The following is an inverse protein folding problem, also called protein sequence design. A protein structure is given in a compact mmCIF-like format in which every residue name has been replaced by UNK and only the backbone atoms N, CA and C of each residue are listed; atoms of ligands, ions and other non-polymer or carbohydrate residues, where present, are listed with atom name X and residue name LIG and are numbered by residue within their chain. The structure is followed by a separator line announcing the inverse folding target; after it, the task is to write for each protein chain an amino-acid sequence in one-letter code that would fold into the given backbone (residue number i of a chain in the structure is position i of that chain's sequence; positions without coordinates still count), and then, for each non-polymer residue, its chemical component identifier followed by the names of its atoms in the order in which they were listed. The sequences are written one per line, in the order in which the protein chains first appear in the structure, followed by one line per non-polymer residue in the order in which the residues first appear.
data_IF_574809069106
#
_entry.id   IF_574809069106
#
_cell.length_a   1.000
_cell.length_b   1.000
_cell.length_c   1.000
_cell.angle_alpha   90.00
_cell.angle_beta   90.00
_cell.angle_gamma   90.00
#
_symmetry.space_group_name_H-M   'P 1'
#
loop_
_entity.id
_entity.type
_entity.pdbx_description
1 polymer ?
#
# COMPACT_ATOMS: atom_id res chain seq x y z
N UNK A 1 -3.39 -22.96 2.15
CA UNK A 1 -3.73 -21.58 2.52
C UNK A 1 -3.99 -21.07 3.78
N UNK A 2 -3.00 -19.97 4.76
CA UNK A 2 -4.03 -19.75 5.95
C UNK A 2 -4.88 -18.46 5.54
N UNK A 3 -6.60 -18.91 5.52
CA UNK A 3 -7.05 -18.06 5.48
C UNK A 3 -7.32 -17.18 6.06
N UNK A 4 -6.53 -17.00 7.53
CA UNK A 4 -6.33 -16.29 8.33
C UNK A 4 -5.36 -14.82 8.32
N UNK A 5 -4.63 -14.95 7.05
CA UNK A 5 -3.30 -14.54 7.17
C UNK A 5 -4.34 -13.06 5.74
N UNK A 6 -3.58 -11.54 6.31
CA UNK A 6 -4.62 -10.79 5.69
C UNK A 6 -3.26 -9.61 5.74
N UNK A 7 -3.27 -8.89 4.71
CA UNK A 7 -2.91 -7.80 4.48
C UNK A 7 -3.46 -6.32 3.88
N UNK A 8 -3.50 -5.09 4.21
CA UNK A 8 -4.19 -4.35 3.73
C UNK A 8 -3.50 -3.61 2.78
N UNK A 9 -4.74 -3.69 1.75
CA UNK A 9 -3.85 -2.95 -0.03
C UNK A 9 -5.03 -1.88 0.34
N UNK A 10 -4.03 -0.40 -0.56
CA UNK A 10 -4.98 0.29 -0.98
C UNK A 10 -5.51 0.65 -2.49
N UNK A 11 -4.69 0.35 -3.06
CA UNK A 11 -4.46 0.00 -4.59
C UNK A 11 -4.38 -0.82 -4.85
N UNK A 12 -4.72 -1.50 -6.48
CA UNK A 12 -4.24 -2.71 -6.99
C UNK A 12 -4.33 -2.06 -8.57
N UNK A 13 -3.05 -1.69 -9.28
CA UNK A 13 -3.48 -1.12 -10.66
C UNK A 13 -3.22 -2.24 -11.90
N UNK A 14 -3.77 -2.65 -12.67
CA UNK A 14 -3.87 -3.75 -13.47
C UNK A 14 -3.38 -2.81 -14.86
N UNK A 15 -2.51 -3.93 -15.61
CA UNK A 15 -1.73 -3.28 -16.80
C UNK A 15 -0.64 -2.55 -16.28
N UNK A 16 0.29 -2.72 -15.69
CA UNK A 16 1.33 -1.54 -15.52
C UNK A 16 2.98 -1.98 -16.39
N UNK A 17 3.21 -1.15 -16.95
CA UNK A 17 4.41 -1.37 -17.81
C UNK A 17 5.87 -0.68 -17.14
N UNK A 18 5.74 0.18 -15.90
CA UNK A 18 6.57 0.49 -15.37
C UNK A 18 7.04 0.15 -13.79
N UNK A 19 6.47 -1.05 -13.48
CA UNK A 19 6.44 -1.30 -12.06
C UNK A 19 7.32 -3.10 -12.41
N UNK A 20 8.31 -3.09 -13.65
CA UNK A 20 9.10 -4.01 -13.76
C UNK A 20 8.85 -4.61 -14.98
N UNK A 21 9.46 -6.02 -15.51
CA UNK A 21 9.90 -6.29 -16.57
C UNK A 21 8.43 -6.73 -17.18
N UNK A 22 7.53 -6.85 -18.01
CA UNK A 22 6.58 -7.05 -18.74
C UNK A 22 5.23 -5.94 -18.50
N UNK A 23 3.80 -6.88 -18.38
CA UNK A 23 2.60 -5.67 -18.12
C UNK A 23 3.17 -6.96 -16.64
N UNK A 24 2.63 -6.02 -15.94
CA UNK A 24 2.04 -6.54 -14.35
C UNK A 24 1.05 -5.69 -13.76
N UNK A 25 0.69 -6.62 -12.79
CA UNK A 25 -0.47 -6.49 -12.08
C UNK A 25 0.26 -5.65 -10.68
N UNK A 26 0.18 -4.64 -10.23
CA UNK A 26 1.21 -4.16 -9.45
C UNK A 26 -0.13 -3.66 -8.14
N UNK A 27 -0.08 -4.42 -6.51
CA UNK A 27 -0.58 -4.26 -5.81
C UNK A 27 0.10 -3.52 -4.86
N UNK A 28 -0.55 -2.63 -3.83
CA UNK A 28 -0.45 -1.35 -2.95
C UNK A 28 0.01 -1.68 -1.93
N UNK A 29 0.46 -2.15 -1.20
CA UNK A 29 0.38 -2.44 0.22
C UNK A 29 0.25 -0.62 1.19
N UNK A 30 -0.07 -1.17 2.32
CA UNK A 30 -0.31 0.05 3.25
C UNK A 30 1.07 -0.27 3.87
N UNK A 31 1.40 1.09 4.83
CA UNK A 31 2.33 0.95 5.44
C UNK A 31 3.78 1.14 5.30
N UNK A 32 4.59 2.47 5.68
CA UNK A 32 5.93 3.05 5.47
C UNK A 32 6.56 3.54 6.36
N UNK A 33 7.76 3.00 6.71
CA UNK A 33 8.29 3.68 7.77
C UNK A 33 8.90 4.91 7.35
N UNK A 34 9.22 5.43 6.30
CA UNK A 34 9.55 6.93 5.46
C UNK A 34 8.40 7.69 5.60
N UNK A 35 9.07 8.91 5.75
CA UNK A 35 8.10 10.23 5.08
C UNK A 35 8.32 11.38 4.49
N UNK A 36 8.58 11.02 3.17
CA UNK A 36 9.15 11.25 1.91
C UNK A 36 8.42 12.42 1.76
N UNK A 37 9.25 13.56 1.75
CA UNK A 37 8.54 15.05 1.78
C UNK A 37 7.59 14.86 -0.21
N UNK A 38 8.18 14.22 -1.10
CA UNK A 38 8.19 14.32 -1.98
C UNK A 38 7.12 12.94 -2.27
N UNK A 39 6.86 11.96 -1.52
CA UNK A 39 6.02 11.09 -1.86
C UNK A 39 4.57 11.48 -2.49
N UNK A 40 4.40 10.46 -3.36
CA UNK A 40 2.98 10.27 -4.36
C UNK A 40 2.17 9.47 -3.76
N UNK A 41 2.20 9.12 -2.73
CA UNK A 41 1.06 8.32 -2.03
C UNK A 41 1.37 8.14 -0.77
N UNK A 42 1.22 9.47 0.15
CA UNK A 42 0.93 9.51 1.26
C UNK A 42 -0.04 9.01 2.01
N UNK A 43 -1.16 8.60 1.19
CA UNK A 43 -2.11 8.05 2.02
C UNK A 43 -1.72 6.19 2.30
N UNK A 44 -1.03 5.70 1.59
CA UNK A 44 -0.07 4.57 2.48
C UNK A 44 0.85 4.62 4.11
N UNK A 45 1.08 5.78 4.33
CA UNK A 45 1.74 6.02 5.30
C UNK A 45 1.57 5.01 6.73
N UNK A 46 0.27 5.25 6.50
CA UNK A 46 -0.27 4.79 8.03
C UNK A 46 -0.60 2.73 7.26
N UNK A 47 -0.41 1.61 8.22
CA UNK A 47 -0.90 0.36 7.80
C UNK A 47 -2.29 0.52 8.00
N UNK A 48 -3.31 1.10 8.85
CA UNK A 48 -4.87 1.21 8.96
C UNK A 48 -5.24 1.54 8.12
N UNK A 49 -6.73 1.19 7.91
CA UNK A 49 -7.86 1.44 6.72
C UNK A 49 -8.42 2.64 7.77
N UNK A 50 -8.51 4.13 6.64
CA UNK A 50 -9.12 5.27 7.35
C UNK A 50 -9.93 5.90 5.97
N UNK A 51 -10.83 6.22 6.68
CA UNK A 51 -11.53 7.50 5.78
C UNK A 51 -10.62 8.67 4.82
N UNK A 52 -11.27 8.82 3.65
CA UNK A 52 -10.70 9.24 2.85
C UNK A 52 -11.43 10.66 1.90
N UNK A 53 -10.79 12.06 2.14
CA UNK A 53 -12.05 12.71 1.43
C UNK A 53 -11.64 13.58 0.36
N UNK A 54 -12.15 13.34 -0.56
CA UNK A 54 -11.75 13.98 -1.97
C UNK A 54 -12.80 15.64 -1.87
N UNK A 55 -12.34 16.72 -0.80
CA UNK A 55 -12.91 17.67 -1.24
C UNK A 55 -13.86 18.33 -2.68
N UNK A 56 -13.10 18.28 -3.33
CA UNK A 56 -13.41 18.54 -4.56
C UNK A 56 -15.56 17.96 -5.11
N UNK A 57 -15.29 16.69 -4.88
CA UNK A 57 -16.74 16.05 -4.67
C UNK A 57 -17.72 16.74 -3.63
N UNK A 58 -17.14 17.26 -2.49
CA UNK A 58 -17.70 17.74 -1.37
C UNK A 58 -18.62 18.65 -1.85
N UNK A 59 -20.02 18.45 -1.92
CA UNK A 59 -21.01 19.44 -1.60
C UNK A 59 -22.16 19.67 -0.34
N UNK A 60 -20.94 19.85 1.00
CA UNK A 60 -20.89 20.65 1.74
C UNK A 60 -22.40 19.93 3.19
N UNK A 61 -22.97 18.89 2.59
CA UNK A 61 -24.15 18.71 3.43
C UNK A 61 -24.29 18.28 4.84
N UNK A 62 -22.97 17.69 5.30
CA UNK A 62 -23.10 17.64 6.95
C UNK A 62 -23.61 16.45 7.22
N UNK A 63 -24.41 15.74 6.17
CA UNK A 63 -24.51 14.27 6.47
C UNK A 63 -23.57 13.40 7.46
N UNK A 64 -22.12 13.30 6.90
CA UNK A 64 -20.88 12.77 7.35
C UNK A 64 -20.61 12.79 8.39
N UNK A 65 -20.52 14.28 9.20
CA UNK A 65 -20.39 14.67 10.53
C UNK A 65 -21.94 14.25 11.24
N UNK A 66 -22.59 14.60 10.94
CA UNK A 66 -24.01 13.63 11.76
C UNK A 66 -24.10 12.25 12.09
N UNK A 67 -23.37 11.47 10.86
CA UNK A 67 -23.37 9.78 11.11
C UNK A 67 -22.20 9.19 11.59
N UNK A 68 -20.68 10.38 11.76
CA UNK A 68 -20.11 9.92 12.15
C UNK A 68 -20.09 9.40 13.65
N UNK A 69 -19.91 8.35 14.61
CA UNK A 69 -20.15 7.47 15.58
C UNK A 69 -18.77 8.18 16.84
N UNK A 70 -17.54 8.57 15.58
CA UNK A 70 -16.52 8.23 16.58
C UNK A 70 -16.27 10.05 16.77
N UNK A 71 -17.49 10.85 16.63
CA UNK A 71 -16.78 12.29 16.36
C UNK A 71 -15.87 13.17 15.33
N UNK A 72 -15.48 11.82 14.67
CA UNK A 72 -13.62 12.55 13.73
C UNK A 72 -14.03 12.70 12.67
N UNK A 73 -15.08 13.65 12.33
CA UNK A 73 -15.26 14.28 11.28
C UNK A 73 -16.02 15.79 11.93
N UNK A 74 -15.45 16.83 11.59
CA UNK A 74 -15.96 18.04 11.87
C UNK A 74 -15.44 19.19 10.63
N UNK A 75 -16.41 20.12 10.66
CA UNK A 75 -16.53 21.09 9.84
C UNK A 75 -15.85 22.40 10.37
N UNK A 76 -14.33 22.50 9.47
CA UNK A 76 -13.74 24.08 9.58
C UNK A 76 -13.66 24.47 8.27
N UNK A 77 -13.65 25.64 8.17
CA UNK A 77 -14.03 27.05 6.99
C UNK A 77 -14.37 26.18 5.53
N UNK A 78 -15.81 25.78 6.08
CA UNK A 78 -16.50 24.77 5.31
C UNK A 78 -16.12 23.88 4.46
N UNK A 79 -14.70 23.26 4.98
CA UNK A 79 -14.28 22.27 4.92
C UNK A 79 -14.27 20.97 5.83
N UNK A 80 -14.86 19.86 4.70
CA UNK A 80 -14.58 18.19 6.38
C UNK A 80 -13.37 18.01 6.52
N UNK A 81 -12.81 18.27 7.67
CA UNK A 81 -11.60 17.57 8.42
C UNK A 81 -11.79 16.50 8.97
N UNK A 82 -11.08 15.71 8.91
CA UNK A 82 -11.53 14.17 9.94
C UNK A 82 -10.06 13.79 10.62
N UNK A 83 -10.53 13.66 11.66
CA UNK A 83 -9.22 13.72 12.72
C UNK A 83 -9.40 12.39 12.60
N UNK A 84 -7.91 11.55 11.98
CA UNK A 84 -7.75 10.33 11.70
C UNK A 84 -7.24 9.32 12.70
N UNK A 85 -7.05 9.90 14.00
CA UNK A 85 -6.62 9.42 15.37
C UNK A 85 -7.77 8.76 15.75
N UNK A 86 -8.87 9.61 15.46
CA UNK A 86 -10.22 9.23 16.05
C UNK A 86 -11.07 7.71 14.67
N UNK A 87 -10.71 8.48 13.61
CA UNK A 87 -11.54 8.09 12.55
C UNK A 87 -10.60 6.44 12.50
N UNK A 88 -9.54 6.11 13.24
CA UNK A 88 -9.16 4.52 12.89
C UNK A 88 -9.39 3.67 13.45
N UNK A 89 -10.31 3.60 14.91
CA UNK A 89 -10.86 2.72 15.62
C UNK A 89 -12.71 2.65 15.69
N UNK A 90 -12.96 3.35 14.17
CA UNK A 90 -13.90 3.31 13.80
C UNK A 90 -13.99 2.09 12.75
N UNK A 91 -14.92 0.72 13.17
CA UNK A 91 -15.09 -0.16 12.13
C UNK A 91 -16.27 -0.10 11.00
N UNK A 92 -17.22 0.82 11.29
CA UNK A 92 -18.75 0.39 10.55
C UNK A 92 -18.89 1.68 8.95
N UNK A 93 -17.74 3.04 9.19
CA UNK A 93 -17.39 3.78 8.26
C UNK A 93 -18.71 4.27 7.86
N UNK A 94 -19.94 4.28 8.32
CA UNK A 94 -20.98 5.09 8.15
C UNK A 94 -21.45 6.00 7.53
N UNK A 95 -20.42 7.14 7.91
CA UNK A 95 -20.25 8.16 6.98
C UNK A 95 -19.86 7.90 5.26
N UNK A 96 -19.25 7.17 5.00
CA UNK A 96 -18.83 6.70 3.70
C UNK A 96 -20.19 6.23 2.81
N UNK A 97 -20.83 5.41 3.67
CA UNK A 97 -22.22 4.85 3.24
C UNK A 97 -23.34 6.03 3.20
N UNK A 98 -23.05 6.87 4.12
CA UNK A 98 -24.02 8.16 3.25
C UNK A 98 -23.94 9.16 2.68
N UNK A 99 -22.17 9.33 2.43
CA UNK A 99 -21.94 10.50 1.51
C UNK A 99 -22.99 10.29 -0.02
N UNK A 100 -23.68 11.51 0.20
CA UNK A 100 -24.24 11.24 -1.69
C UNK A 100 -23.48 11.30 -2.42
N UNK A 101 -22.17 12.57 -2.26
CA UNK A 101 -21.42 12.77 -3.50
C UNK A 101 -20.19 12.04 -3.77
N UNK A 102 -20.33 10.98 -3.11
CA UNK A 102 -18.77 9.75 -3.28
C UNK A 102 -17.55 10.43 -2.70
N UNK A 103 -17.90 12.04 -2.17
CA UNK A 103 -16.87 12.23 -1.22
C UNK A 103 -15.94 11.77 -0.45
N UNK A 104 -16.54 10.83 0.04
CA UNK A 104 -15.73 9.89 1.37
C UNK A 104 -15.40 8.39 0.86
N UNK A 105 -14.68 8.03 0.77
CA UNK A 105 -14.11 6.39 0.33
C UNK A 105 -13.17 6.19 1.81
N UNK A 106 -12.52 4.50 1.77
CA UNK A 106 -12.07 3.82 2.48
C UNK A 106 -10.77 3.62 2.39
N UNK A 107 -10.23 4.49 2.48
CA UNK A 107 -8.37 3.99 2.10
C UNK A 107 -7.81 2.83 2.49
N UNK A 108 -7.49 2.24 1.97
CA UNK A 108 -7.20 0.37 2.23
C UNK A 108 -7.79 -0.29 2.80
N UNK A 109 -8.04 -1.54 2.48
CA UNK A 109 -9.15 -3.00 2.63
C UNK A 109 -7.97 -4.14 2.75
N UNK A 110 -8.81 -4.58 4.06
CA UNK A 110 -8.05 -6.47 4.30
C UNK A 110 -8.45 -6.91 3.26
N UNK A 111 -7.23 -7.62 2.55
CA UNK A 111 -6.92 -9.10 1.80
C UNK A 111 -6.49 -10.03 1.79
N UNK A 112 -7.14 -11.50 1.59
CA UNK A 112 -6.23 -12.40 1.95
C UNK A 112 -5.50 -12.75 0.63
N UNK A 113 -4.82 -13.65 0.48
CA UNK A 113 -3.74 -13.93 -0.65
C UNK A 113 -4.59 -14.43 -1.77
N UNK A 114 -6.08 -14.87 -1.75
CA UNK A 114 -7.38 -15.20 -2.54
C UNK A 114 -7.63 -14.20 -3.03
N UNK A 115 -7.97 -13.41 -2.09
CA UNK A 115 -8.38 -11.78 -2.73
C UNK A 115 -7.55 -11.06 -4.04
N UNK A 116 -6.44 -11.11 -3.79
CA UNK A 116 -5.04 -10.43 -4.43
C UNK A 116 -5.41 -11.35 -5.66
N UNK A 117 -5.11 -12.64 -5.64
CA UNK A 117 -4.99 -13.96 -6.64
C UNK A 117 -6.39 -13.65 -7.41
N UNK A 118 -7.62 -13.33 -7.44
CA UNK A 118 -8.46 -13.05 -8.01
C UNK A 118 -8.47 -12.09 -8.69
N UNK A 119 -7.60 -10.82 -8.66
CA UNK A 119 -7.28 -10.01 -9.38
C UNK A 119 -6.11 -10.22 -10.29
N UNK A 120 -5.68 -10.46 -10.01
CA UNK A 120 -4.05 -10.86 -10.65
C UNK A 120 -4.61 -12.06 -11.60
N UNK A 121 -5.40 -13.18 -11.49
CA UNK A 121 -5.39 -13.99 -12.65
C UNK A 121 -6.43 -13.79 -14.14
N UNK A 122 -7.01 -12.23 -13.51
CA UNK A 122 -7.98 -12.02 -14.69
C UNK A 122 -6.44 -11.57 -15.94
N UNK A 123 -4.75 -10.81 -15.47
CA UNK A 123 -4.38 -10.27 -16.27
C UNK A 123 -3.23 -11.37 -16.45
N UNK A 124 -3.59 -13.00 -16.65
CA UNK A 124 -2.55 -13.69 -16.69
C UNK A 124 -2.24 -13.78 -17.96
N UNK A 125 -3.33 -13.68 -19.07
CA UNK A 125 -3.31 -13.75 -20.41
C UNK A 125 -2.44 -12.44 -21.08
N UNK A 126 -2.21 -11.31 -19.97
CA UNK A 126 -1.11 -10.22 -20.66
C UNK A 126 0.38 -10.34 -20.13
N UNK A 127 0.41 -11.09 -19.02
CA UNK A 127 1.58 -11.21 -18.50
C UNK A 127 2.94 -12.05 -19.95
N UNK A 128 2.13 -12.57 -20.66
CA UNK A 128 3.11 -12.90 -21.73
C UNK A 128 4.21 -14.10 -20.98
N UNK A 129 4.68 -15.04 -21.83
CA UNK A 129 5.60 -15.79 -21.69
C UNK A 129 6.78 -15.34 -20.94
N UNK A 130 6.83 -15.23 -19.88
CA UNK A 130 7.78 -15.54 -18.48
C UNK A 130 8.06 -14.37 -18.29
N UNK A 131 7.63 -13.00 -18.61
CA UNK A 131 8.10 -11.72 -18.13
C UNK A 131 7.29 -10.60 -17.02
N UNK A 132 6.11 -11.01 -17.73
CA UNK A 132 5.06 -9.56 -16.64
C UNK A 132 4.52 -10.89 -15.39
N UNK A 133 3.67 -10.35 -14.87
CA UNK A 133 3.73 -10.51 -13.42
C UNK A 133 2.91 -9.64 -12.38
N UNK A 134 2.69 -10.69 -11.43
CA UNK A 134 2.55 -9.45 -10.14
C UNK A 134 4.04 -8.31 -9.47
N UNK A 135 3.64 -7.39 -9.12
CA UNK A 135 4.33 -6.16 -8.55
C UNK A 135 4.03 -5.62 -6.90
N UNK A 136 4.68 -6.27 -5.72
CA UNK A 136 4.11 -5.30 -4.62
C UNK A 136 5.24 -4.43 -4.65
N UNK A 137 4.45 -3.00 -4.46
CA UNK A 137 4.40 -1.82 -4.06
C UNK A 137 3.65 -1.58 -2.61
N UNK A 138 3.67 0.25 -3.18
CA UNK A 138 2.57 1.09 -2.25
C UNK A 138 3.37 1.48 -1.34
N UNK A 139 3.50 1.56 0.00
CA UNK A 139 4.36 2.28 1.33
C UNK A 139 5.38 1.48 1.24
N UNK A 140 5.70 0.44 1.88
CA UNK A 140 6.67 -0.40 1.98
C UNK A 140 6.27 -1.59 1.83
N UNK A 141 6.25 -2.90 0.81
CA UNK A 141 5.58 -4.03 0.99
C UNK A 141 6.49 -4.92 2.06
N UNK A 142 7.96 -4.60 1.88
CA UNK A 142 8.49 -5.72 3.26
C UNK A 142 8.11 -5.76 4.49
N UNK A 143 6.92 -4.97 5.57
CA UNK A 143 6.01 -4.77 6.28
C UNK A 143 4.94 -5.59 6.58
N UNK A 144 4.84 -6.01 5.30
CA UNK A 144 4.18 -7.48 5.11
C UNK A 144 4.75 -8.78 4.57
N UNK A 145 6.04 -9.22 4.91
CA UNK A 145 7.31 -9.97 4.77
C UNK A 145 6.02 -11.40 4.12
N UNK A 146 5.81 -11.78 5.83
CA UNK A 146 5.32 -13.36 5.40
C UNK A 146 4.20 -13.41 4.70
N UNK A 147 3.17 -12.59 4.34
CA UNK A 147 2.19 -12.45 3.50
C UNK A 147 2.57 -12.37 2.15
N UNK A 148 3.76 -11.64 1.62
CA UNK A 148 4.17 -11.47 0.17
C UNK A 148 5.00 -12.52 0.28
N UNK A 149 5.66 -13.37 1.13
CA UNK A 149 5.84 -14.70 0.61
C UNK A 149 5.17 -15.47 0.30
N UNK A 150 4.17 -15.50 0.95
CA UNK A 150 2.91 -16.70 1.09
C UNK A 150 2.66 -15.84 -0.44
N UNK A 151 2.35 -14.67 -0.87
CA UNK A 151 1.50 -14.36 -1.92
C UNK A 151 2.50 -14.79 -3.38
N UNK A 152 3.63 -14.51 -3.20
CA UNK A 152 4.72 -14.66 -3.90
C UNK A 152 4.73 -16.30 -4.21
N UNK A 153 5.18 -16.80 -3.45
CA UNK A 153 5.63 -18.52 -3.62
C UNK A 153 4.14 -18.95 -4.86
N UNK A 154 2.92 -18.41 -4.13
CA UNK A 154 1.22 -18.86 -4.82
C UNK A 154 1.61 -18.65 -6.57
N UNK A 155 2.09 -17.38 -6.63
CA UNK A 155 2.08 -17.24 -7.77
C UNK A 155 3.74 -17.89 -9.01
N UNK A 156 4.34 -18.06 -8.40
CA UNK A 156 5.38 -18.71 -8.64
C UNK A 156 4.93 -20.35 -9.23
N UNK A 157 3.97 -21.57 -8.06
CA UNK A 157 3.05 -22.33 -8.71
C UNK A 157 2.08 -22.24 -9.79
N UNK A 158 2.03 -20.87 -10.19
CA UNK A 158 1.42 -20.85 -11.32
C UNK A 158 2.12 -19.99 -12.06
N UNK A 159 3.24 -19.99 -12.73
CA UNK A 159 4.31 -19.70 -13.48
C UNK A 159 4.13 -18.10 -13.48
N UNK A 160 3.26 -17.62 -12.53
CA UNK A 160 3.83 -15.85 -12.83
C UNK A 160 4.96 -15.45 -12.40
N UNK A 161 5.66 -13.66 -12.51
CA UNK A 161 6.71 -13.62 -11.77
C UNK A 161 6.53 -12.68 -10.99
N UNK A 162 7.30 -12.43 -9.88
CA UNK A 162 7.30 -11.52 -8.44
C UNK A 162 8.11 -10.76 -8.86
N UNK A 163 7.46 -9.67 -8.07
CA UNK A 163 8.60 -8.18 -8.29
C UNK A 163 8.56 -7.41 -6.96
N UNK A 164 9.45 -7.00 -6.42
CA UNK A 164 8.93 -5.83 -5.35
C UNK A 164 9.79 -4.55 -5.88
N UNK A 165 9.26 -3.30 -5.74
CA UNK A 165 9.58 -2.27 -5.40
C UNK A 165 9.88 -1.86 -3.73
N UNK A 166 10.63 -1.53 -3.15
CA UNK A 166 11.11 -1.54 -2.19
C UNK A 166 12.56 -0.41 -1.65
N UNK A 167 12.06 0.35 -0.13
CA UNK A 167 13.10 1.54 -0.20
C UNK A 167 14.06 0.44 1.11
N UNK A 168 14.17 -0.79 1.11
CA UNK A 168 14.73 -1.35 1.59
C UNK A 168 15.06 -0.85 3.43
N UNK A 169 14.12 0.22 4.15
CA UNK A 169 14.03 0.31 5.26
C UNK A 169 13.84 -0.22 6.25
N UNK A 170 13.67 -1.49 6.37
CA UNK A 170 13.23 -2.99 7.28
C UNK A 170 13.62 -3.77 8.16
N UNK A 171 13.92 -4.50 8.51
CA UNK A 171 14.68 -5.41 9.36
C UNK A 171 15.17 -6.15 8.30
N UNK A 172 16.40 -6.59 8.62
CA UNK A 172 16.79 -7.65 7.73
C UNK A 172 16.53 -9.45 7.06
N UNK A 173 15.86 -10.00 8.44
CA UNK A 173 14.72 -11.35 8.18
C UNK A 173 13.90 -10.80 7.06
N UNK A 174 12.96 -9.17 7.56
CA UNK A 174 12.02 -9.17 6.49
C UNK A 174 12.44 -9.14 5.10
N UNK A 175 13.66 -8.64 4.82
CA UNK A 175 14.29 -8.86 3.73
C UNK A 175 14.87 -9.96 2.89
N UNK A 176 15.04 -10.73 3.91
CA UNK A 176 15.78 -11.87 3.01
C UNK A 176 14.31 -12.86 3.18
N UNK A 177 13.66 -12.96 3.95
CA UNK A 177 12.33 -13.64 3.79
C UNK A 177 11.00 -13.35 2.31
N UNK A 178 11.37 -12.49 1.98
CA UNK A 178 11.24 -11.85 0.54
C UNK A 178 12.02 -12.09 -0.88
N UNK A 179 12.75 -12.06 -0.43
CA UNK A 179 14.06 -11.58 -1.20
C UNK A 179 14.25 -13.17 -2.11
N UNK A 180 13.83 -13.67 -1.06
CA UNK A 180 14.00 -15.87 -1.39
C UNK A 180 13.21 -16.23 -2.78
N UNK A 181 12.13 -15.25 -2.78
CA UNK A 181 10.57 -15.45 -3.41
C UNK A 181 10.41 -14.71 -4.59
N UNK A 182 11.75 -13.76 -4.49
CA UNK A 182 11.49 -12.21 -5.86
C UNK A 182 12.37 -12.52 -6.94
N UNK A 183 11.51 -12.44 -8.13
CA UNK A 183 12.46 -12.64 -9.43
C UNK A 183 12.95 -11.03 -9.45
N UNK A 184 12.54 -9.81 -9.55
CA UNK A 184 12.80 -9.07 -9.71
C UNK A 184 12.88 -7.59 -8.78
N UNK A 185 13.78 -7.13 -8.53
CA UNK A 185 13.98 -6.52 -7.05
C UNK A 185 13.99 -4.55 -7.65
N UNK A 186 13.40 -4.02 -7.22
CA UNK A 186 13.88 -2.61 -7.57
C UNK A 186 13.43 -1.69 -5.96
N UNK A 187 15.18 -1.38 -5.72
CA UNK A 187 15.58 -0.48 -5.24
C UNK A 187 15.17 1.10 -5.21
N UNK A 188 14.59 1.57 -4.51
CA UNK A 188 13.99 3.00 -4.31
C UNK A 188 14.94 3.58 -3.71
N UNK A 189 16.58 4.32 -3.80
CA UNK A 189 17.45 4.30 -2.86
C UNK A 189 16.90 6.06 -2.83
N UNK A 190 16.48 6.71 -1.66
CA UNK A 190 16.30 8.00 -1.78
C UNK A 190 17.44 9.06 -1.93
N UNK A 191 18.92 8.66 -1.20
CA UNK A 191 19.71 9.94 -1.02
C UNK A 191 20.60 9.34 -0.33
N UNK A 192 22.11 9.93 -1.01
CA UNK A 192 23.22 9.02 -0.33
C UNK A 192 23.90 9.61 0.52
N UNK A 193 23.21 10.33 1.14
CA UNK A 193 23.82 11.80 2.16
C UNK A 193 23.31 11.59 3.21
N UNK A 194 23.54 10.49 4.53
CA UNK A 194 22.80 10.28 5.76
C UNK A 194 21.78 11.84 6.14
N UNK A 195 22.30 12.78 6.27
CA UNK A 195 21.38 13.94 7.17
C UNK A 195 20.49 14.35 6.19
N UNK A 196 20.94 14.72 4.85
CA UNK A 196 19.69 14.43 3.76
C UNK A 196 19.08 13.49 4.02
N UNK A 197 19.51 12.32 3.80
CA UNK A 197 18.24 11.18 3.83
C UNK A 197 17.37 11.59 4.64
N UNK A 198 17.54 11.63 6.10
CA UNK A 198 16.80 11.73 7.50
C UNK A 198 15.97 12.86 7.23
N UNK A 199 16.30 14.12 6.85
CA UNK A 199 16.07 15.20 6.71
C UNK A 199 14.65 15.16 5.69
N UNK A 200 14.61 14.44 4.73
CA UNK A 200 13.78 14.42 3.60
C UNK A 200 13.05 13.45 3.71
N UNK A 201 13.49 12.03 4.35
CA UNK A 201 12.31 10.88 4.30
C UNK A 201 12.10 10.97 6.10
N UNK A 202 12.88 11.16 7.05
CA UNK A 202 12.90 10.63 8.44
C UNK A 202 13.34 9.01 8.83
N UNK A 203 13.70 8.41 7.70
CA UNK A 203 14.23 7.02 8.03
C UNK A 203 15.55 7.65 8.48
N UNK A 204 16.16 6.36 7.96
CA UNK A 204 17.67 5.86 8.42
C UNK A 204 18.12 5.66 7.45
N UNK A 205 19.10 5.88 6.66
CA UNK A 205 20.44 5.31 5.68
C UNK A 205 21.26 3.99 6.02
N UNK A 206 21.32 3.64 6.93
CA UNK A 206 22.27 2.81 7.55
C UNK A 206 21.46 1.34 7.25
N UNK A 207 20.34 1.28 7.60
CA UNK A 207 19.56 0.27 8.02
C UNK A 207 19.42 -0.48 6.13
N UNK A 208 18.93 0.45 5.44
CA UNK A 208 19.44 0.43 3.53
C UNK A 208 20.95 0.32 3.42
N UNK A 209 21.53 0.46 3.42
CA UNK A 209 23.24 0.19 3.56
C UNK A 209 23.38 -1.39 3.69
N UNK A 210 22.88 -1.36 5.09
CA UNK A 210 22.72 -2.91 5.72
C UNK A 210 22.40 -3.84 4.39
N UNK A 211 21.27 -3.51 4.44
CA UNK A 211 20.34 -4.30 3.62
C UNK A 211 20.70 -4.89 1.46
N UNK A 212 21.39 -3.52 1.50
CA UNK A 212 22.03 -4.17 0.17
C UNK A 212 23.12 -4.87 -0.14
N UNK A 213 24.13 -4.72 1.18
CA UNK A 213 25.38 -5.55 1.15
C UNK A 213 24.89 -6.79 1.11
N UNK A 214 24.04 -7.14 1.68
CA UNK A 214 23.55 -9.03 2.48
C UNK A 214 23.13 -9.31 0.83
#
# INVERSE_FOLDING_TARGET
MDETMRANVFNIQRNSIHDGPGIRTTVFFKGCPLRCRWCCNPESWRTESFVYSENIKCIHCGKCVAACTMQAIITENEKQVIEYEKCMDCTDKKCVQICPSGALSVMGREMSVEDIWEEVKRDIVFYGKGRGGITASGGEPLLHAEFIRTLFEYCHAHNITTAIETCLCVGKEQVREVLEVTDYVMCDYKHWNKEKFYQWTGGNLDIIEENLAD
#
